data_IF_480635296346
#
_entry.id   IF_480635296346
#
_cell.length_a   1.000
_cell.length_b   1.000
_cell.length_c   1.000
_cell.angle_alpha   90.00
_cell.angle_beta   90.00
_cell.angle_gamma   90.00
#
_symmetry.space_group_name_H-M   'P 1'
#
loop_
_entity.id
_entity.type
_entity.pdbx_description
1 polymer ?
#
# COMPACT_ATOMS: atom_id res chain seq x y z
N UNK A 1 14.98 -4.28 0.36
CA UNK A 1 13.46 -3.25 0.52
C UNK A 1 12.63 -3.67 -0.86
N UNK A 2 11.23 -3.85 -1.18
CA UNK A 2 11.02 -4.30 -2.34
C UNK A 2 10.47 -2.87 -2.72
N UNK A 3 11.36 -2.74 -3.95
CA UNK A 3 11.27 -1.56 -5.19
C UNK A 3 10.18 -2.14 -5.72
N UNK A 4 9.56 -1.10 -5.93
CA UNK A 4 8.14 -1.18 -7.42
C UNK A 4 9.03 -0.27 -8.12
N UNK A 5 8.54 -1.25 -9.75
CA UNK A 5 8.90 0.11 -10.65
C UNK A 5 7.87 0.83 -11.32
N UNK A 6 8.86 1.92 -11.99
CA UNK A 6 7.96 2.48 -12.81
C UNK A 6 6.59 1.97 -13.34
N UNK A 7 6.76 0.88 -13.86
CA UNK A 7 5.23 0.76 -14.71
C UNK A 7 4.31 0.15 -13.50
N UNK A 8 4.25 -0.65 -12.69
CA UNK A 8 3.69 -0.61 -11.87
C UNK A 8 3.17 0.52 -10.92
N UNK A 9 3.91 1.43 -10.73
CA UNK A 9 3.64 2.68 -9.89
C UNK A 9 2.54 3.31 -10.94
N UNK A 10 2.90 3.49 -12.33
CA UNK A 10 2.06 3.94 -13.30
C UNK A 10 0.64 3.71 -13.62
N UNK A 11 0.76 2.22 -13.38
CA UNK A 11 -0.41 1.50 -13.39
C UNK A 11 -1.65 1.38 -11.86
N UNK A 12 -0.79 1.52 -11.06
CA UNK A 12 -1.21 1.74 -9.49
C UNK A 12 -2.05 3.83 -9.26
N UNK A 13 -1.16 4.55 -10.37
CA UNK A 13 -1.86 5.62 -10.44
C UNK A 13 -2.91 5.95 -11.75
N UNK A 14 -3.03 5.00 -12.38
CA UNK A 14 -4.02 5.28 -13.55
C UNK A 14 -5.99 4.21 -13.43
N UNK A 15 -5.07 3.45 -12.41
CA UNK A 15 -6.25 2.01 -12.19
C UNK A 15 -7.44 2.67 -12.00
N UNK A 16 -8.31 1.93 -12.38
CA UNK A 16 -10.17 2.21 -12.08
C UNK A 16 -10.15 2.27 -10.20
N UNK A 17 -9.75 1.34 -9.65
CA UNK A 17 -9.53 0.83 -8.81
C UNK A 17 -11.06 0.05 -7.95
N UNK A 18 -11.46 -0.51 -7.16
CA UNK A 18 -12.52 -1.66 -6.89
C UNK A 18 -13.96 -0.63 -6.07
N UNK A 19 -12.88 -0.49 -4.61
CA UNK A 19 -13.68 0.34 -4.18
C UNK A 19 -13.50 1.76 -3.75
N UNK A 20 -14.42 2.89 -2.83
CA UNK A 20 -13.82 4.39 -2.42
C UNK A 20 -14.32 3.89 -1.41
N UNK A 21 -13.13 4.46 -0.37
CA UNK A 21 -13.68 4.61 1.33
C UNK A 21 -13.02 6.52 1.42
N UNK A 22 -13.41 6.58 2.99
CA UNK A 22 -12.91 8.15 3.30
C UNK A 22 -12.02 7.36 4.23
N UNK A 23 -11.49 6.14 4.95
CA UNK A 23 -10.21 6.07 5.33
C UNK A 23 -9.98 4.51 5.06
N UNK A 24 -8.94 4.62 4.15
CA UNK A 24 -8.47 3.06 4.18
C UNK A 24 -8.26 2.48 5.52
N UNK A 25 -8.04 1.14 5.28
CA UNK A 25 -8.71 0.02 6.79
C UNK A 25 -7.00 -0.01 6.87
N UNK A 26 -6.53 1.06 7.88
CA UNK A 26 -4.96 0.96 8.72
C UNK A 26 -4.99 -0.29 9.70
N UNK A 27 -3.70 -1.12 9.66
CA UNK A 27 -3.99 -1.97 10.62
C UNK A 27 -3.50 -1.47 12.23
N UNK A 28 -4.05 -1.73 13.19
CA UNK A 28 -4.12 -1.21 14.47
C UNK A 28 -3.11 -1.29 15.30
N UNK A 29 -2.92 -2.83 15.06
CA UNK A 29 -1.76 -3.48 16.46
C UNK A 29 -0.43 -3.49 15.45
N UNK A 30 0.40 -3.45 15.89
CA UNK A 30 1.86 -3.83 15.12
C UNK A 30 2.28 -5.36 16.14
N UNK A 31 3.17 -6.17 15.49
CA UNK A 31 3.60 -6.90 16.04
C UNK A 31 5.10 -7.78 15.10
N UNK A 32 6.18 -8.01 16.16
CA UNK A 32 7.42 -8.37 15.49
C UNK A 32 7.37 -9.43 14.26
N UNK A 33 6.56 -10.14 14.14
CA UNK A 33 6.45 -11.28 13.26
C UNK A 33 5.74 -10.90 11.93
N UNK A 34 4.38 -10.06 12.09
CA UNK A 34 3.76 -9.53 10.53
C UNK A 34 4.29 -8.76 10.00
N UNK A 35 4.67 -8.01 11.20
CA UNK A 35 5.32 -6.76 10.74
C UNK A 35 4.07 -5.38 9.86
N UNK A 36 3.56 -5.03 10.60
CA UNK A 36 2.56 -4.58 9.39
C UNK A 36 2.97 -3.16 9.46
N UNK A 37 2.44 -2.73 8.30
CA UNK A 37 3.10 -1.00 7.95
C UNK A 37 2.30 -0.80 6.88
N UNK A 38 2.32 0.75 6.99
CA UNK A 38 1.99 1.83 5.41
C UNK A 38 2.99 2.45 5.17
N UNK A 39 2.85 2.39 4.13
CA UNK A 39 3.86 2.98 3.74
C UNK A 39 3.15 4.06 2.20
N UNK A 40 4.08 5.42 2.21
CA UNK A 40 3.52 6.15 0.49
C UNK A 40 4.73 6.18 -0.06
N UNK A 41 4.12 5.47 -1.45
CA UNK A 41 5.47 5.34 -2.54
C UNK A 41 5.18 6.65 -3.20
N UNK A 42 6.83 7.09 -2.91
CA UNK A 42 7.24 7.77 -3.31
C UNK A 42 7.88 7.71 -5.42
N UNK A 43 7.63 8.09 -6.13
CA UNK A 43 8.50 7.98 -7.39
C UNK A 43 9.76 9.13 -7.19
N UNK A 44 10.79 9.04 -7.48
CA UNK A 44 11.94 9.79 -7.45
C UNK A 44 12.69 9.01 -8.88
N UNK A 45 14.16 9.86 -9.13
CA UNK A 45 14.52 9.96 -10.03
C UNK A 45 15.38 8.31 -10.59
N UNK A 46 15.67 7.82 -9.38
CA UNK A 46 16.31 6.79 -9.09
C UNK A 46 15.17 5.45 -8.78
N UNK A 47 13.64 5.81 -8.58
CA UNK A 47 13.01 4.85 -8.66
C UNK A 47 11.51 5.07 -8.07
N UNK A 48 10.97 3.85 -7.61
CA UNK A 48 9.98 4.26 -6.71
C UNK A 48 10.02 3.55 -5.82
N UNK A 49 10.07 3.99 -4.30
CA UNK A 49 10.70 3.35 -2.85
C UNK A 49 9.83 4.01 -1.93
N UNK A 50 9.47 3.06 -0.88
CA UNK A 50 8.30 3.22 0.21
C UNK A 50 9.22 4.03 1.29
N UNK A 51 8.08 5.29 2.01
CA UNK A 51 8.85 5.50 2.52
C UNK A 51 7.69 5.30 4.25
N UNK A 52 8.30 4.90 5.15
CA UNK A 52 7.06 4.12 6.15
C UNK A 52 6.55 5.80 6.47
N UNK A 53 5.32 5.58 6.77
CA UNK A 53 4.19 6.62 7.17
C UNK A 53 3.91 5.42 8.56
N UNK A 54 3.87 4.65 8.97
CA UNK A 54 3.53 3.75 10.32
C UNK A 54 4.88 3.70 10.80
N UNK A 55 4.49 3.57 11.98
CA UNK A 55 5.77 3.21 13.56
C UNK A 55 5.17 2.63 14.64
N UNK A 56 5.75 1.58 15.37
CA UNK A 56 5.15 1.23 16.49
C UNK A 56 5.29 2.10 17.46
N UNK A 57 4.45 2.52 18.27
CA UNK A 57 4.56 2.97 19.76
C UNK A 57 5.88 2.85 20.80
N UNK A 58 6.03 3.56 21.19
CA UNK A 58 7.28 3.59 21.85
C UNK A 58 6.75 2.91 23.32
N UNK A 59 7.08 1.88 23.51
CA UNK A 59 7.14 0.94 24.43
C UNK A 59 6.16 0.31 25.01
N UNK A 60 5.40 -0.37 25.62
CA UNK A 60 5.38 -1.13 26.45
C UNK A 60 5.19 -2.37 26.65
N UNK A 61 5.85 -3.46 27.30
CA UNK A 61 6.61 -4.84 27.70
C UNK A 61 5.31 -5.62 26.98
N UNK A 62 4.08 -5.48 26.49
CA UNK A 62 3.05 -6.34 26.20
C UNK A 62 2.65 -6.50 25.00
N UNK A 63 2.60 -7.80 24.82
CA UNK A 63 2.40 -8.37 22.99
C UNK A 63 1.72 -7.33 21.86
N UNK A 64 1.21 -6.73 22.61
CA UNK A 64 0.72 -6.00 21.01
C UNK A 64 0.51 -4.50 21.07
N UNK A 65 1.81 -3.81 20.52
CA UNK A 65 2.06 -2.37 20.54
C UNK A 65 0.83 -1.74 19.42
N UNK A 66 0.57 -0.45 19.72
CA UNK A 66 -0.17 -0.06 18.58
C UNK A 66 0.44 -0.05 17.63
N UNK A 67 -0.09 0.03 16.28
CA UNK A 67 0.79 1.02 15.13
C UNK A 67 0.20 2.53 15.19
N UNK A 68 1.27 3.22 15.28
CA UNK A 68 1.04 4.66 15.14
C UNK A 68 1.46 5.45 13.22
N UNK A 69 0.16 6.04 12.81
CA UNK A 69 0.04 6.26 11.53
C UNK A 69 0.37 7.97 11.20
N UNK A 70 0.61 8.53 10.61
CA UNK A 70 1.30 10.03 10.05
C UNK A 70 -0.58 9.90 9.69
N UNK A 71 -0.90 11.39 9.69
CA UNK A 71 -2.52 12.03 8.97
C UNK A 71 -2.49 11.43 7.50
N UNK A 72 -3.23 10.81 7.11
CA UNK A 72 -3.05 10.55 5.37
C UNK A 72 -3.89 11.28 4.88
N UNK A 73 -4.62 12.32 5.61
CA UNK A 73 -5.72 13.11 4.90
C UNK A 73 -4.77 13.68 4.48
N UNK A 74 -3.78 14.69 4.55
CA UNK A 74 -2.72 15.45 4.39
C UNK A 74 -2.07 15.30 3.13
N UNK A 75 -2.03 13.53 2.65
CA UNK A 75 -1.37 13.13 1.65
C UNK A 75 -2.17 14.22 0.36
N UNK A 76 -1.54 14.30 -0.47
CA UNK A 76 -1.63 14.98 -2.15
C UNK A 76 -2.40 13.91 -2.40
N UNK A 77 -3.35 14.52 -3.44
CA UNK A 77 -4.44 13.92 -4.69
C UNK A 77 -3.46 12.78 -5.28
N UNK A 78 -3.45 11.99 -6.03
CA UNK A 78 -2.93 10.70 -6.62
C UNK A 78 -1.68 10.20 -5.48
N UNK A 79 -1.54 10.63 -4.34
CA UNK A 79 -0.53 9.84 -3.53
C UNK A 79 -0.95 7.88 -3.30
N UNK A 80 -0.22 7.30 -3.49
CA UNK A 80 -0.28 6.09 -3.29
C UNK A 80 0.25 5.38 -2.10
N UNK A 81 -0.41 4.77 -1.45
CA UNK A 81 0.08 4.48 0.13
C UNK A 81 -0.60 2.57 -0.28
N UNK A 82 1.09 2.17 0.31
CA UNK A 82 0.81 0.55 0.40
C UNK A 82 0.32 0.37 1.69
N UNK A 83 -0.75 -0.58 2.32
CA UNK A 83 -0.77 -0.98 3.46
C UNK A 83 -0.86 -2.32 3.41
N UNK A 84 0.13 -3.26 4.34
CA UNK A 84 0.68 -4.49 5.18
C UNK A 84 -0.22 -5.10 5.94
N UNK A 85 -1.20 -6.08 6.18
CA UNK A 85 -1.77 -6.20 7.52
C UNK A 85 -0.71 -7.25 7.64
N UNK A 86 -0.58 -8.28 7.10
CA UNK A 86 0.11 -9.67 7.57
C UNK A 86 1.62 -9.80 6.98
N UNK A 87 2.12 -11.04 6.80
CA UNK A 87 3.25 -11.38 6.14
C UNK A 87 2.98 -11.63 4.65
N UNK A 88 1.85 -11.31 4.17
CA UNK A 88 1.68 -12.09 2.84
C UNK A 88 0.32 -10.76 2.21
N UNK A 89 -0.40 -10.23 2.86
CA UNK A 89 -1.25 -9.39 2.21
C UNK A 89 -0.81 -7.94 1.92
N UNK A 90 -1.15 -7.28 0.81
CA UNK A 90 -0.62 -5.83 0.21
C UNK A 90 -1.40 -5.76 -0.42
N UNK A 91 -2.11 -4.08 0.07
CA UNK A 91 -3.70 -3.38 -0.76
C UNK A 91 -2.67 -2.43 -1.06
N UNK A 92 -3.19 -1.67 -2.20
CA UNK A 92 -2.53 -0.47 -2.57
C UNK A 92 -3.75 0.77 -2.80
N UNK A 93 -3.31 1.70 -2.29
CA UNK A 93 -5.03 2.51 -2.35
C UNK A 93 -4.17 3.93 -2.63
N UNK A 94 -5.04 4.77 -4.25
CA UNK A 94 -4.30 5.68 -4.14
C UNK A 94 -5.77 7.16 -3.57
N UNK A 95 -4.96 8.05 -3.36
CA UNK A 95 -5.77 9.16 -2.42
C UNK A 95 -6.58 10.12 -4.06
N UNK A 96 -7.72 10.43 -4.30
CA UNK A 96 -8.65 10.73 -4.87
C UNK A 96 -9.45 11.50 -4.27
N UNK A 97 -9.28 12.98 -4.61
CA UNK A 97 -10.38 14.11 -3.76
C UNK A 97 -10.91 13.75 -2.49
N UNK A 98 -9.99 13.74 -1.70
CA UNK A 98 -10.51 13.59 0.07
C UNK A 98 -10.51 12.39 0.17
N UNK A 99 -11.01 11.12 -0.43
CA UNK A 99 -10.73 10.02 -0.58
C UNK A 99 -9.75 8.91 -0.54
N UNK A 100 -10.01 7.97 -0.18
CA UNK A 100 -8.76 6.60 -0.96
C UNK A 100 -9.70 5.65 -1.68
N UNK A 101 -9.49 5.23 -2.75
CA UNK A 101 -9.78 4.20 -3.73
C UNK A 101 -8.94 3.12 -3.54
N UNK A 102 -8.83 1.76 -3.53
CA UNK A 102 -8.13 0.01 -3.51
C UNK A 102 -8.01 0.35 -5.20
N UNK A 103 -6.86 0.41 -5.34
CA UNK A 103 -6.58 0.00 -7.11
C UNK A 103 -5.92 -0.76 -7.07
N UNK A 104 -4.96 -1.55 -6.31
CA UNK A 104 -4.63 -3.28 -6.38
C UNK A 104 -4.63 -3.97 -4.90
N UNK A 105 -4.24 -4.97 -5.17
CA UNK A 105 -4.00 -5.89 -4.02
C UNK A 105 -2.57 -6.74 -4.36
N UNK A 106 -1.97 -7.77 -2.91
CA UNK A 106 -1.33 -8.90 -3.59
C UNK A 106 -1.45 -9.39 -1.89
N UNK A 107 -1.09 -11.05 -2.79
CA UNK A 107 -1.71 -11.71 -1.76
C UNK A 107 0.01 -12.89 -1.91
N UNK A 108 0.64 -12.32 -3.18
CA UNK A 108 1.41 -13.07 -3.05
C UNK A 108 2.98 -12.14 -3.50
N UNK A 109 4.36 -12.19 -3.18
CA UNK A 109 4.77 -11.33 -3.46
C UNK A 109 5.35 -11.26 -5.03
N UNK A 110 5.07 -12.15 -5.96
CA UNK A 110 5.09 -11.88 -7.28
C UNK A 110 4.12 -11.45 -8.18
N UNK A 111 3.10 -11.33 -7.61
CA UNK A 111 1.47 -11.12 -8.02
C UNK A 111 0.89 -10.12 -7.83
N UNK A 112 0.87 -8.83 -8.51
CA UNK A 112 -0.05 -7.69 -8.22
C UNK A 112 -1.57 -8.48 -9.23
N UNK A 113 -2.50 -7.88 -8.22
CA UNK A 113 -4.27 -7.84 -9.04
C UNK A 113 -4.37 -6.21 -8.66
N UNK A 114 -4.43 -5.43 -10.42
CA UNK A 114 -5.17 -4.36 -10.54
C UNK A 114 -6.79 -4.51 -10.84
N UNK A 115 -7.59 -4.11 -9.75
CA UNK A 115 -9.07 -3.58 -10.74
C UNK A 115 -8.84 -2.32 -12.04
N UNK A 116 -9.41 -3.29 -13.05
CA UNK A 116 -9.60 -2.01 -14.24
C UNK A 116 -11.50 -1.74 -13.95
N UNK A 117 -11.53 -2.30 -13.96
CA UNK A 117 -13.75 -1.73 -13.81
C UNK A 117 -14.03 -2.83 -12.80
N UNK A 118 -13.93 -2.50 -11.88
CA UNK A 118 -15.14 -2.59 -10.70
C UNK A 118 -15.38 -4.50 -10.17
N UNK A 119 -15.19 -5.50 -11.51
CA UNK A 119 -15.31 -6.64 -10.63
C UNK A 119 -14.71 -7.62 -11.89
N UNK A 120 -13.21 -7.30 -11.71
CA UNK A 120 -11.98 -8.22 -12.28
C UNK A 120 -10.89 -7.65 -12.37
N UNK A 121 -9.80 -8.05 -10.92
CA UNK A 121 -8.64 -7.75 -10.64
C UNK A 121 -8.11 -8.17 -12.48
N UNK A 122 -6.88 -7.41 -12.97
CA UNK A 122 -5.76 -8.34 -14.14
C UNK A 122 -4.88 -8.14 -13.46
N UNK A 123 -4.08 -9.59 -13.27
CA UNK A 123 -3.03 -10.13 -12.75
C UNK A 123 -1.58 -9.44 -13.58
N UNK A 124 -1.23 -9.02 -13.08
CA UNK A 124 0.58 -9.17 -13.48
C UNK A 124 1.54 -9.65 -12.91
N UNK A 125 1.86 -9.96 -13.85
CA UNK A 125 3.70 -11.24 -13.82
C UNK A 125 4.98 -10.07 -13.74
N UNK A 126 5.37 -10.16 -12.30
CA UNK A 126 6.69 -8.99 -12.36
C UNK A 126 7.74 -10.02 -13.06
N UNK A 127 7.87 -10.89 -13.60
CA UNK A 127 9.13 -11.81 -13.74
C UNK A 127 10.02 -10.71 -15.02
N UNK A 128 11.05 -10.48 -14.40
CA UNK A 128 11.66 -9.72 -15.12
C UNK A 128 12.25 -10.82 -17.10
N UNK A 129 11.70 -10.03 -18.00
CA UNK A 129 12.09 -11.10 -18.89
C UNK A 129 13.83 -10.15 -19.24
N UNK A 130 14.80 -11.92 -18.84
CA UNK A 130 16.04 -11.67 -18.90
C UNK A 130 16.21 -11.42 -20.89
#
# INVERSE_FOLDING_TARGET
MSSIDEGTYLVLRSASGAFTCRYPPVPKKWNPIDRPHVALLLPDVSGIFPVFLSQPAESSSDSSTYLITKDLKQLPTKSIIEIRHGNSHFAYYRRDNGSWTKVAEASDPFVVEVFSHGYAPIVMNMIPTI
#
